data_IF_074761522514
#
_entry.id   IF_074761522514
#
_cell.length_a   1.000
_cell.length_b   1.000
_cell.length_c   1.000
_cell.angle_alpha   90.00
_cell.angle_beta   90.00
_cell.angle_gamma   90.00
#
_symmetry.space_group_name_H-M   'P 1'
#
loop_
_entity.id
_entity.type
_entity.pdbx_description
1 polymer ?
#
# COMPACT_ATOMS: atom_id res chain seq x y z
N UNK A 1 4.65 -22.39 -2.86
CA UNK A 1 5.86 -21.00 -2.73
C UNK A 1 6.50 -20.72 -3.90
N UNK A 2 6.96 -22.33 -4.30
CA UNK A 2 7.27 -22.50 -6.24
C UNK A 2 6.74 -21.43 -7.14
N UNK A 3 5.41 -20.98 -7.47
CA UNK A 3 5.23 -20.19 -8.43
C UNK A 3 5.43 -18.71 -8.16
N UNK A 4 5.21 -18.20 -6.46
CA UNK A 4 6.04 -17.00 -6.36
C UNK A 4 7.30 -16.72 -6.73
N UNK A 5 8.14 -17.55 -6.52
CA UNK A 5 9.61 -17.95 -6.30
C UNK A 5 10.01 -17.76 -8.11
N UNK A 6 9.60 -18.00 -9.02
CA UNK A 6 9.90 -17.98 -9.89
C UNK A 6 9.80 -17.27 -10.40
N UNK A 7 10.81 -16.52 -11.15
CA UNK A 7 11.04 -15.37 -11.97
C UNK A 7 10.53 -14.84 -12.97
N UNK A 8 10.18 -14.13 -13.00
CA UNK A 8 9.49 -13.85 -14.70
C UNK A 8 10.27 -12.64 -15.44
N UNK A 9 10.07 -13.01 -16.57
CA UNK A 9 10.99 -11.97 -17.56
C UNK A 9 9.97 -10.79 -17.73
N UNK A 10 10.68 -9.87 -17.58
CA UNK A 10 10.33 -8.32 -17.94
C UNK A 10 10.14 -7.92 -19.28
N UNK A 11 8.68 -7.57 -19.46
CA UNK A 11 8.56 -6.78 -20.99
C UNK A 11 9.44 -5.77 -20.98
N UNK A 12 10.67 -5.03 -20.48
CA UNK A 12 11.24 -4.16 -20.72
C UNK A 12 13.01 -4.19 -19.58
N UNK A 13 13.86 -4.29 -19.66
CA UNK A 13 14.74 -4.76 -18.39
C UNK A 13 14.40 -3.67 -17.46
N UNK A 14 14.29 -2.44 -17.45
CA UNK A 14 14.01 -1.15 -16.64
C UNK A 14 12.33 -0.60 -16.16
N UNK A 15 11.45 -1.94 -15.96
CA UNK A 15 10.60 -1.52 -15.56
C UNK A 15 10.56 -0.96 -14.18
N UNK A 16 11.24 -0.84 -13.52
CA UNK A 16 11.02 0.15 -12.04
C UNK A 16 11.19 1.04 -12.81
N UNK A 17 12.09 2.06 -13.35
CA UNK A 17 11.60 3.15 -13.93
C UNK A 17 10.73 4.03 -14.33
N UNK A 18 9.56 3.31 -14.74
CA UNK A 18 8.50 3.53 -14.92
C UNK A 18 7.93 3.84 -13.26
N UNK A 19 8.13 3.44 -12.23
CA UNK A 19 7.51 3.75 -11.15
C UNK A 19 8.15 4.68 -10.58
N UNK A 20 9.45 5.01 -10.85
CA UNK A 20 10.37 6.19 -10.63
C UNK A 20 10.03 7.22 -10.90
N UNK A 21 10.22 7.46 -12.08
CA UNK A 21 10.18 8.26 -13.55
C UNK A 21 8.66 9.00 -13.31
N UNK A 22 7.94 8.78 -12.56
CA UNK A 22 6.48 9.53 -12.95
C UNK A 22 6.25 10.61 -12.98
N UNK A 23 6.04 11.06 -14.05
CA UNK A 23 5.85 12.80 -13.76
C UNK A 23 4.92 13.22 -13.16
N UNK A 24 5.39 14.17 -11.84
CA UNK A 24 4.81 14.77 -10.85
C UNK A 24 3.84 15.63 -11.62
N UNK A 25 2.63 16.37 -10.66
CA UNK A 25 2.01 16.52 -11.96
C UNK A 25 2.09 18.56 -11.44
N UNK A 26 2.28 19.45 -12.41
CA UNK A 26 1.84 20.52 -12.58
C UNK A 26 1.77 21.28 -11.18
N UNK A 27 2.67 22.17 -10.29
CA UNK A 27 2.38 22.41 -9.05
C UNK A 27 2.59 21.59 -8.14
N UNK A 28 3.14 20.32 -8.12
CA UNK A 28 3.68 20.22 -6.24
C UNK A 28 4.48 21.28 -5.59
N UNK A 29 3.87 21.52 -4.48
CA UNK A 29 4.57 22.66 -3.77
C UNK A 29 6.06 21.70 -2.85
N UNK A 30 6.74 22.06 -2.94
CA UNK A 30 7.78 21.43 -2.41
C UNK A 30 8.53 21.98 -0.98
N UNK A 31 7.18 22.96 -0.27
CA UNK A 31 7.85 23.67 0.65
C UNK A 31 7.46 23.20 1.78
N UNK A 32 7.17 22.19 2.61
CA UNK A 32 7.40 21.63 3.79
C UNK A 32 8.20 20.56 4.13
N UNK A 33 9.26 21.23 4.96
CA UNK A 33 10.16 20.06 6.18
C UNK A 33 9.65 18.84 6.44
N UNK A 34 9.87 18.06 6.12
CA UNK A 34 9.39 16.92 7.05
C UNK A 34 9.98 16.85 8.41
N UNK A 35 8.65 17.09 9.34
CA UNK A 35 9.13 16.94 10.82
C UNK A 35 10.26 15.95 10.78
N UNK A 36 11.12 15.95 11.70
CA UNK A 36 12.31 15.05 11.88
C UNK A 36 12.15 13.89 11.94
N UNK A 37 10.77 13.70 12.47
CA UNK A 37 10.19 11.74 12.48
C UNK A 37 9.29 11.88 12.15
N UNK A 38 9.58 10.30 11.16
CA UNK A 38 8.71 10.06 10.54
C UNK A 38 7.20 9.61 11.27
N UNK A 39 5.87 9.80 10.19
CA UNK A 39 4.96 9.69 10.96
C UNK A 39 3.96 8.31 10.86
N UNK A 40 4.20 8.13 9.82
CA UNK A 40 3.42 7.02 8.60
C UNK A 40 4.67 5.97 7.93
N UNK A 41 4.31 4.85 8.56
CA UNK A 41 4.98 3.33 8.54
C UNK A 41 4.53 2.90 7.47
N UNK A 42 5.01 2.63 5.90
CA UNK A 42 4.08 1.20 4.43
C UNK A 42 5.42 0.39 4.53
N UNK A 43 4.68 -0.78 4.67
CA UNK A 43 4.93 -1.97 4.68
C UNK A 43 3.81 -2.85 3.85
N UNK A 44 4.69 -4.10 3.52
CA UNK A 44 3.93 -5.08 2.57
C UNK A 44 4.00 -6.49 3.51
N UNK A 45 2.91 -6.91 3.84
CA UNK A 45 3.06 -8.47 4.18
C UNK A 45 3.91 -9.47 2.91
N UNK A 46 2.95 -8.86 1.31
CA UNK A 46 2.82 -9.78 0.42
C UNK A 46 3.73 -8.62 -0.66
N UNK A 47 5.66 -8.83 -0.15
CA UNK A 47 6.28 -7.74 -0.49
C UNK A 47 6.40 -7.95 -2.58
N UNK A 48 5.65 -9.20 -3.03
CA UNK A 48 6.49 -9.83 -4.63
C UNK A 48 5.28 -9.32 -5.01
N UNK A 49 4.14 -9.27 -4.72
CA UNK A 49 3.08 -8.44 -5.83
C UNK A 49 3.10 -8.01 -6.97
N UNK A 50 2.67 -8.04 -7.69
CA UNK A 50 3.68 -7.49 -9.29
C UNK A 50 1.76 -7.17 -10.21
N UNK A 51 2.49 -6.64 -10.81
CA UNK A 51 1.48 -6.13 -12.47
C UNK A 51 1.88 -7.24 -13.62
N UNK A 52 0.90 -7.69 -14.22
CA UNK A 52 0.79 -8.36 -15.71
C UNK A 52 1.74 -7.35 -16.84
N UNK A 53 0.74 -6.11 -16.77
CA UNK A 53 1.31 -5.16 -18.14
C UNK A 53 3.54 -5.35 -18.48
N UNK A 54 3.72 -5.72 -17.19
CA UNK A 54 5.36 -5.53 -16.92
C UNK A 54 6.12 -6.97 -17.58
N UNK A 55 5.51 -7.77 -17.83
CA UNK A 55 6.11 -9.56 -18.11
C UNK A 55 5.55 -9.81 -19.53
N UNK A 56 6.43 -10.31 -19.86
CA UNK A 56 6.52 -11.71 -21.15
C UNK A 56 5.69 -12.50 -20.75
N UNK A 57 4.60 -12.98 -21.89
CA UNK A 57 4.72 -14.34 -21.60
C UNK A 57 3.45 -14.82 -21.06
N UNK A 58 2.84 -13.90 -20.25
CA UNK A 58 1.64 -14.38 -18.77
C UNK A 58 0.78 -13.39 -19.43
N UNK A 59 -0.63 -14.09 -18.75
CA UNK A 59 -1.68 -12.81 -18.73
C UNK A 59 -2.51 -13.47 -17.31
N UNK A 60 -1.93 -14.48 -16.69
CA UNK A 60 -2.45 -15.16 -15.84
C UNK A 60 -2.49 -14.26 -14.28
N UNK A 61 -3.54 -14.09 -13.89
CA UNK A 61 -3.52 -13.33 -12.37
C UNK A 61 -2.45 -13.79 -11.81
N UNK A 62 -2.62 -15.26 -11.20
CA UNK A 62 -1.64 -15.89 -10.55
C UNK A 62 -0.09 -16.15 -10.77
N UNK A 63 0.40 -15.30 -11.92
CA UNK A 63 1.78 -15.44 -11.97
C UNK A 63 2.28 -14.05 -11.73
N UNK A 64 1.33 -13.10 -11.23
CA UNK A 64 1.72 -11.56 -11.19
C UNK A 64 2.28 -11.33 -9.87
N UNK A 65 3.34 -11.92 -10.36
CA UNK A 65 5.01 -11.59 -8.53
C UNK A 65 6.16 -11.33 -9.26
N UNK A 66 7.03 -10.85 -8.55
CA UNK A 66 8.37 -10.56 -9.68
C UNK A 66 9.02 -10.05 -7.85
N UNK A 67 10.18 -10.32 -7.62
CA UNK A 67 11.44 -9.79 -7.38
C UNK A 67 11.71 -8.51 -7.10
N UNK A 68 11.70 -8.03 -8.20
CA UNK A 68 11.93 -6.43 -8.54
C UNK A 68 10.83 -5.40 -8.63
N UNK A 69 10.06 -5.08 -9.58
CA UNK A 69 8.94 -4.42 -10.50
C UNK A 69 7.67 -5.09 -9.60
N UNK A 70 7.73 -4.88 -7.88
CA UNK A 70 6.17 -5.16 -7.64
C UNK A 70 5.92 -4.02 -6.23
N UNK A 71 5.18 -4.34 -6.06
CA UNK A 71 4.18 -3.66 -5.01
C UNK A 71 4.95 -2.66 -3.97
N UNK A 72 6.11 -3.20 -3.60
CA UNK A 72 7.29 -1.93 -2.59
C UNK A 72 7.27 -0.85 -3.49
N UNK A 73 7.42 -0.76 -4.76
CA UNK A 73 8.01 0.06 -5.57
C UNK A 73 6.63 1.78 -5.55
N UNK A 74 5.15 1.05 -5.33
CA UNK A 74 3.80 1.74 -4.94
C UNK A 74 3.96 2.61 -3.62
N UNK A 75 4.25 1.47 -2.37
CA UNK A 75 4.54 1.93 -1.19
C UNK A 75 5.97 3.19 -0.99
N UNK A 76 6.77 2.99 -2.21
CA UNK A 76 8.22 4.70 -2.51
C UNK A 76 7.62 5.39 -2.73
N UNK A 77 6.40 4.85 -3.39
CA UNK A 77 5.61 6.06 -4.37
C UNK A 77 4.90 7.21 -3.10
N UNK A 78 4.34 6.20 -2.49
CA UNK A 78 3.39 7.20 -1.20
C UNK A 78 4.02 7.59 0.05
N UNK A 79 5.43 6.98 -0.05
CA UNK A 79 6.43 7.67 1.19
C UNK A 79 7.15 8.64 0.02
N UNK A 80 7.65 8.86 -1.05
CA UNK A 80 7.59 10.31 -1.67
C UNK A 80 6.30 11.09 -1.62
N UNK A 81 5.61 10.74 -2.03
CA UNK A 81 4.25 11.82 -2.23
C UNK A 81 3.95 12.75 -0.64
N UNK A 82 4.18 11.34 0.35
CA UNK A 82 3.84 11.85 1.64
C UNK A 82 5.05 13.17 2.24
N UNK A 83 6.24 13.21 1.67
CA UNK A 83 7.21 13.91 1.94
C UNK A 83 6.91 15.32 1.36
N UNK A 84 6.18 14.86 -0.17
CA UNK A 84 6.06 15.94 -0.77
C UNK A 84 4.92 17.33 0.20
N UNK A 85 4.23 16.41 0.98
CA UNK A 85 3.30 16.96 1.48
C UNK A 85 3.98 17.39 3.07
N UNK A 86 4.47 17.18 3.58
CA UNK A 86 5.07 17.73 5.01
C UNK A 86 5.08 16.32 5.95
N UNK A 87 4.33 15.24 5.72
CA UNK A 87 4.57 14.26 6.31
C UNK A 87 5.45 13.04 6.22
N UNK A 88 6.16 13.37 7.43
CA UNK A 88 7.16 11.88 7.49
C UNK A 88 6.80 10.97 7.44
N UNK A 89 7.60 9.85 6.31
CA UNK A 89 6.85 8.61 6.16
C UNK A 89 8.17 7.59 6.21
N UNK A 90 8.19 6.70 6.15
CA UNK A 90 9.33 5.39 5.96
C UNK A 90 8.44 4.18 5.21
N UNK A 91 9.20 4.18 4.10
CA UNK A 91 8.38 2.51 3.88
C UNK A 91 9.67 1.65 3.68
N UNK A 92 9.45 0.58 4.22
CA UNK A 92 10.40 -0.77 4.18
C UNK A 92 9.33 -1.80 2.75
N UNK A 93 10.81 -2.02 2.08
CA UNK A 93 11.00 -2.89 0.75
C UNK A 93 11.52 -3.89 1.50
N UNK A 94 11.19 -4.46 2.77
CA UNK A 94 12.02 -5.97 2.86
C UNK A 94 11.47 -6.84 2.02
N UNK A 95 12.39 -7.89 1.30
CA UNK A 95 11.53 -8.60 0.78
C UNK A 95 11.48 -9.75 1.65
N UNK A 96 10.26 -10.14 1.76
CA UNK A 96 9.00 -11.00 2.97
C UNK A 96 9.33 -12.51 2.43
N UNK A 97 9.26 -12.45 0.76
CA UNK A 97 9.40 -13.72 0.16
C UNK A 97 10.76 -14.56 0.38
N UNK A 98 11.62 -13.60 0.57
CA UNK A 98 13.41 -13.76 0.71
C UNK A 98 13.53 -14.54 1.75
N UNK A 99 13.09 -13.49 3.30
CA UNK A 99 13.04 -13.69 4.45
C UNK A 99 12.07 -14.85 4.98
N UNK A 100 11.33 -15.10 4.52
CA UNK A 100 10.58 -16.67 4.44
C UNK A 100 11.62 -17.73 3.88
N UNK A 101 11.78 -17.36 2.79
CA UNK A 101 12.86 -18.54 2.40
C UNK A 101 13.95 -18.92 3.21
N UNK A 102 14.56 -17.96 3.69
CA UNK A 102 15.91 -18.34 4.65
C UNK A 102 15.68 -18.35 5.92
N UNK A 103 14.15 -18.50 6.39
CA UNK A 103 13.77 -19.40 7.33
C UNK A 103 12.62 -20.75 7.26
N UNK A 104 12.98 -21.39 6.16
CA UNK A 104 12.13 -22.60 5.87
C UNK A 104 10.42 -22.12 6.17
N UNK A 105 10.21 -21.42 5.91
CA UNK A 105 8.40 -21.29 6.62
C UNK A 105 7.92 -20.62 4.81
N UNK A 106 6.43 -21.28 5.08
CA UNK A 106 5.56 -21.30 4.06
C UNK A 106 5.34 -19.91 3.71
N UNK A 107 4.82 -19.13 2.79
CA UNK A 107 4.32 -18.12 2.05
C UNK A 107 3.16 -17.66 3.10
N UNK A 108 2.52 -18.48 3.56
CA UNK A 108 1.35 -18.47 4.56
C UNK A 108 1.54 -17.11 5.86
N UNK A 109 3.01 -17.69 5.98
CA UNK A 109 3.53 -16.74 7.86
C UNK A 109 4.36 -15.36 7.04
N UNK A 110 3.73 -14.81 6.00
CA UNK A 110 4.19 -13.47 5.25
C UNK A 110 3.26 -12.52 6.47
N UNK A 111 2.64 -12.75 7.12
CA UNK A 111 1.77 -11.78 8.49
C UNK A 111 2.65 -11.93 9.65
N UNK A 112 3.25 -13.32 10.11
CA UNK A 112 4.70 -13.46 11.08
C UNK A 112 5.70 -12.50 10.94
N UNK A 113 6.45 -12.60 9.78
CA UNK A 113 7.81 -11.66 9.37
C UNK A 113 7.56 -10.42 9.33
N UNK A 114 6.22 -9.87 8.55
CA UNK A 114 5.58 -8.56 8.31
C UNK A 114 5.39 -7.73 9.52
N UNK A 115 4.97 -8.46 10.49
CA UNK A 115 5.14 -8.17 12.26
C UNK A 115 6.21 -7.74 12.82
N UNK A 116 7.23 -8.59 12.49
CA UNK A 116 8.61 -8.48 13.13
C UNK A 116 9.14 -6.88 12.47
N UNK A 117 9.22 -6.67 11.48
CA UNK A 117 9.37 -5.51 10.92
C UNK A 117 8.38 -4.24 11.69
N UNK A 118 6.60 -4.32 11.14
CA UNK A 118 6.22 -3.31 11.95
C UNK A 118 6.71 -2.88 13.44
N UNK A 119 7.13 -4.35 14.48
CA UNK A 119 6.72 -4.19 15.69
C UNK A 119 9.19 -3.27 16.12
N UNK A 120 9.32 -3.53 15.03
CA UNK A 120 11.06 -3.21 14.92
C UNK A 120 10.99 -1.54 14.14
N UNK A 121 10.08 -1.19 13.59
CA UNK A 121 9.57 0.05 13.25
C UNK A 121 9.25 0.86 14.77
N UNK A 122 8.26 0.62 14.93
CA UNK A 122 7.67 0.88 16.72
C UNK A 122 8.60 1.34 17.57
N UNK A 123 9.66 0.08 17.99
CA UNK A 123 10.42 0.28 18.48
C UNK A 123 12.01 1.38 18.60
N UNK A 124 12.13 1.46 16.80
CA UNK A 124 13.43 2.80 16.35
C UNK A 124 12.69 3.71 16.49
N UNK A 125 11.30 4.15 16.43
CA UNK A 125 10.26 5.08 15.83
C UNK A 125 8.98 5.20 16.77
N UNK A 126 9.59 6.19 17.76
CA UNK A 126 8.32 5.84 18.71
C UNK A 126 6.98 7.14 18.57
N UNK A 127 7.56 7.56 17.50
CA UNK A 127 6.46 8.73 16.81
C UNK A 127 5.72 8.45 15.61
N UNK A 128 6.10 6.88 15.39
CA UNK A 128 5.14 6.47 14.20
C UNK A 128 3.45 6.27 14.46
N UNK A 129 2.37 6.53 13.88
CA UNK A 129 0.84 6.67 14.16
C UNK A 129 0.43 5.89 13.20
N UNK A 130 0.95 6.08 11.75
CA UNK A 130 -0.18 5.57 10.97
C UNK A 130 0.89 4.34 10.66
N UNK A 131 0.16 2.79 10.03
CA UNK A 131 0.70 1.53 9.78
C UNK A 131 -0.17 1.28 8.53
N UNK A 132 0.40 1.43 7.13
CA UNK A 132 -0.23 0.83 6.33
C UNK A 132 0.48 -0.13 5.43
N UNK A 133 -0.34 -1.85 5.32
CA UNK A 133 0.20 -2.68 4.72
C UNK A 133 -0.56 -2.33 2.93
N UNK A 134 0.21 -2.63 1.90
CA UNK A 134 0.54 -2.17 0.73
C UNK A 134 0.35 -2.61 0.25
N UNK A 135 -1.13 -3.26 -0.23
CA UNK A 135 -1.13 -4.62 -1.57
C UNK A 135 -1.68 -4.32 -2.64
N UNK A 136 -1.80 -5.53 -3.46
CA UNK A 136 -2.17 -5.57 -5.00
C UNK A 136 -3.63 -6.45 -4.99
N UNK A 137 -4.68 -6.10 -4.75
CA UNK A 137 -5.95 -7.32 -5.36
C UNK A 137 -5.82 -7.77 -6.29
N UNK A 138 -6.08 -9.13 -6.42
CA UNK A 138 -5.80 -10.00 -7.63
C UNK A 138 -7.00 -9.89 -8.83
N UNK A 139 -7.71 -9.10 -8.54
CA UNK A 139 -8.78 -8.82 -9.47
C UNK A 139 -8.48 -8.11 -10.99
N UNK A 140 -9.27 -8.36 -11.94
CA UNK A 140 -9.15 -7.67 -13.43
C UNK A 140 -9.02 -6.27 -13.20
N UNK A 141 -8.66 -5.69 -14.40
CA UNK A 141 -8.66 -4.11 -15.02
C UNK A 141 -9.79 -3.67 -14.59
N UNK A 142 -10.94 -4.33 -15.07
CA UNK A 142 -12.49 -3.75 -15.05
C UNK A 142 -13.52 -3.44 -13.77
N UNK A 143 -12.50 -4.40 -12.59
CA UNK A 143 -12.74 -4.10 -11.25
C UNK A 143 -11.82 -3.16 -10.58
N UNK A 144 -10.41 -2.99 -10.68
CA UNK A 144 -9.88 -2.05 -10.41
C UNK A 144 -9.60 -0.72 -10.77
N UNK A 145 -10.27 -0.13 -11.83
CA UNK A 145 -9.93 0.75 -12.56
C UNK A 145 -11.02 1.37 -12.36
N UNK A 146 -10.98 3.18 -12.91
CA UNK A 146 -11.74 4.26 -13.04
C UNK A 146 -11.27 5.26 -13.93
N UNK A 147 -11.80 5.80 -15.02
CA UNK A 147 -11.63 6.65 -15.44
C UNK A 147 -12.36 7.53 -15.64
N UNK A 148 -11.63 8.99 -14.96
CA UNK A 148 -11.90 9.95 -15.05
C UNK A 148 -11.51 11.20 -15.66
N UNK A 149 -12.33 12.15 -16.29
CA UNK A 149 -11.57 12.98 -16.89
C UNK A 149 -10.33 12.67 -17.73
N UNK A 150 -10.82 11.53 -18.59
CA UNK A 150 -9.22 11.16 -19.63
C UNK A 150 -8.27 10.79 -19.16
N UNK A 151 -8.23 10.50 -17.57
CA UNK A 151 -7.05 9.56 -17.05
C UNK A 151 -7.68 8.33 -16.42
N UNK A 152 -7.17 7.96 -16.39
CA UNK A 152 -7.29 6.11 -15.41
C UNK A 152 -6.35 6.36 -14.18
N UNK A 153 -6.87 5.93 -13.67
CA UNK A 153 -7.01 5.56 -11.93
C UNK A 153 -6.81 4.08 -11.35
N UNK A 154 -5.66 3.84 -10.84
CA UNK A 154 -6.48 2.34 -10.07
C UNK A 154 -7.30 2.56 -8.90
N UNK A 155 -8.13 1.33 -8.29
CA UNK A 155 -9.13 1.47 -7.30
C UNK A 155 -8.80 1.40 -6.43
N UNK A 156 -9.07 1.93 -5.11
CA UNK A 156 -8.80 1.99 -3.81
C UNK A 156 -9.38 0.30 -3.34
N UNK A 157 -9.44 -0.44 -2.47
CA UNK A 157 -9.83 -1.26 -1.03
C UNK A 157 -9.35 -0.92 -0.05
N UNK A 158 -10.09 -0.70 0.69
CA UNK A 158 -9.55 -0.91 2.37
C UNK A 158 -9.82 -2.40 2.97
N UNK A 159 -9.04 -3.45 3.29
CA UNK A 159 -9.34 -4.16 4.17
C UNK A 159 -9.04 -4.12 5.99
N UNK A 160 -9.63 -4.17 6.58
CA UNK A 160 -10.15 -4.65 7.72
C UNK A 160 -10.07 -6.02 8.69
N UNK A 161 -9.54 -6.73 9.53
CA UNK A 161 -9.01 -7.60 10.46
C UNK A 161 -10.05 -7.67 11.19
N UNK A 162 -11.07 -8.19 11.39
CA UNK A 162 -11.80 -8.32 12.71
C UNK A 162 -11.97 -8.88 14.05
N UNK A 163 -10.38 -9.75 13.20
CA UNK A 163 -10.23 -11.31 14.64
C UNK A 163 -9.03 -10.53 15.40
N UNK A 164 -9.69 -9.28 16.21
CA UNK A 164 -9.13 -8.51 17.52
C UNK A 164 -9.79 -7.64 17.92
N UNK A 165 -9.92 -7.90 19.30
CA UNK A 165 -10.79 -7.42 20.12
C UNK A 165 -11.12 -5.30 19.78
N UNK A 166 -10.05 -4.94 19.33
CA UNK A 166 -10.04 -3.52 19.18
C UNK A 166 -10.09 -3.39 17.96
N UNK A 167 -10.41 -3.69 16.91
CA UNK A 167 -10.97 -3.52 15.34
C UNK A 167 -11.75 -2.68 14.74
N UNK A 168 -12.31 -2.22 15.94
CA UNK A 168 -13.58 -1.25 15.85
C UNK A 168 -12.68 0.20 15.79
N UNK A 169 -11.42 0.67 15.89
CA UNK A 169 -10.90 1.49 15.54
C UNK A 169 -10.37 1.61 14.55
N UNK A 170 -9.25 0.43 13.89
CA UNK A 170 -8.78 0.73 12.29
C UNK A 170 -10.31 0.67 11.45
N UNK A 171 -11.27 0.24 11.85
CA UNK A 171 -12.17 -0.01 10.98
C UNK A 171 -12.93 1.86 11.29
N UNK A 172 -12.77 2.39 12.09
CA UNK A 172 -12.99 3.51 12.12
C UNK A 172 -11.87 4.94 11.63
N UNK A 173 -10.77 5.15 11.51
CA UNK A 173 -9.93 5.10 11.16
C UNK A 173 -10.44 4.84 9.56
N UNK A 174 -10.49 3.75 8.74
CA UNK A 174 -10.76 3.08 7.89
C UNK A 174 -11.23 3.58 7.35
N UNK A 175 -12.75 3.94 7.58
CA UNK A 175 -14.11 4.93 7.57
C UNK A 175 -14.02 6.38 7.07
N UNK A 176 -13.43 7.10 8.03
CA UNK A 176 -12.54 8.36 8.05
C UNK A 176 -11.78 8.52 6.36
N UNK A 177 -11.08 7.80 6.35
CA UNK A 177 -10.05 7.58 4.70
C UNK A 177 -11.26 7.63 3.60
N UNK A 178 -12.10 6.06 4.09
CA UNK A 178 -12.74 5.77 2.85
C UNK A 178 -13.85 7.14 2.54
N UNK A 179 -14.55 8.19 3.48
CA UNK A 179 -15.03 9.04 3.35
C UNK A 179 -14.75 10.50 2.88
N UNK A 180 -13.32 10.72 3.10
CA UNK A 180 -12.64 11.58 2.40
C UNK A 180 -12.37 11.39 0.87
N UNK A 181 -11.73 10.25 0.67
CA UNK A 181 -11.23 9.51 -0.87
C UNK A 181 -12.93 9.70 -1.58
N UNK A 182 -13.59 9.52 -0.69
CA UNK A 182 -15.10 9.55 -1.35
C UNK A 182 -15.44 10.65 -1.92
N UNK A 183 -15.29 12.01 -1.03
CA UNK A 183 -15.83 13.44 -1.03
C UNK A 183 -15.15 13.91 -2.54
N UNK A 184 -13.53 13.83 -2.49
CA UNK A 184 -12.42 14.49 -3.23
C UNK A 184 -12.24 13.80 -4.53
N UNK A 185 -12.49 12.26 -4.28
CA UNK A 185 -12.62 11.44 -6.03
C UNK A 185 -13.93 10.52 -5.83
N UNK A 186 -14.78 10.78 -6.11
CA UNK A 186 -15.90 9.66 -6.02
C UNK A 186 -15.84 8.60 -7.03
N UNK A 187 -15.99 7.10 -6.56
CA UNK A 187 -15.60 6.23 -7.01
C UNK A 187 -14.40 5.87 -6.92
N UNK A 188 -13.46 6.56 -6.56
CA UNK A 188 -11.87 5.90 -6.29
C UNK A 188 -12.07 4.63 -5.32
N UNK A 189 -12.39 5.12 -4.35
CA UNK A 189 -12.16 3.98 -3.28
C UNK A 189 -14.01 2.53 -4.00
N UNK A 190 -13.35 1.51 -3.37
CA UNK A 190 -14.14 0.25 -3.63
C UNK A 190 -15.38 0.43 -2.30
N UNK A 191 -14.68 0.94 -0.83
CA UNK A 191 -15.23 1.21 0.11
C UNK A 191 -14.17 0.05 1.09
N UNK A 192 -14.82 -0.88 2.16
CA UNK A 192 -14.14 -1.27 3.30
C UNK A 192 -14.80 -2.81 2.90
N UNK A 193 -14.03 -3.76 3.04
CA UNK A 193 -14.22 -5.34 3.46
C UNK A 193 -13.32 -5.68 4.70
N UNK A 194 -14.12 -6.27 5.60
CA UNK A 194 -14.21 -6.64 6.75
C UNK A 194 -13.46 -8.27 6.29
N UNK A 195 -12.80 -8.57 7.38
CA UNK A 195 -12.45 -10.01 7.26
C UNK A 195 -12.03 -10.62 8.47
N UNK A 196 -13.04 -11.76 8.99
CA UNK A 196 -12.45 -12.85 10.13
C UNK A 196 -11.57 -13.60 9.98
N UNK A 197 -11.04 -14.46 11.16
CA UNK A 197 -9.85 -15.39 10.35
C UNK A 197 -10.61 -16.48 9.54
N UNK A 198 -11.69 -16.85 9.67
CA UNK A 198 -12.40 -17.56 8.86
C UNK A 198 -12.10 -17.29 6.96
N UNK A 199 -11.75 -16.08 6.68
CA UNK A 199 -11.57 -15.29 5.49
C UNK A 199 -10.25 -15.09 4.83
N UNK A 200 -9.11 -15.56 6.23
CA UNK A 200 -8.16 -15.34 6.05
C UNK A 200 -7.27 -15.02 7.61
N UNK A 201 -6.36 -14.04 7.52
CA UNK A 201 -5.70 -14.00 8.61
C UNK A 201 -6.31 -13.41 9.48
N UNK A 202 -7.69 -12.36 9.39
CA UNK A 202 -8.21 -11.97 10.11
C UNK A 202 -7.43 -10.98 11.24
N UNK A 203 -6.14 -10.91 11.37
CA UNK A 203 -6.07 -9.99 12.13
C UNK A 203 -5.11 -8.92 11.26
N UNK A 204 -4.33 -9.61 10.61
CA UNK A 204 -3.46 -8.30 9.26
C UNK A 204 -2.09 -7.41 10.15
N UNK A 205 -1.58 -7.67 11.16
CA UNK A 205 -0.97 -6.52 11.99
C UNK A 205 -2.08 -5.37 12.43
N UNK A 206 -3.16 -5.47 12.46
CA UNK A 206 -4.21 -4.25 12.36
C UNK A 206 -4.51 -4.00 14.29
N UNK A 207 -3.68 -5.34 15.22
CA UNK A 207 -3.97 -5.07 16.54
C UNK A 207 -2.44 -4.23 17.41
N UNK A 208 -1.61 -4.10 15.99
CA UNK A 208 -0.09 -3.42 16.67
C UNK A 208 -0.92 -1.44 17.19
N UNK A 209 -1.75 -1.07 16.12
CA UNK A 209 -1.90 0.12 15.84
C UNK A 209 -3.57 0.21 15.59
N UNK A 210 -4.07 1.31 16.63
CA UNK A 210 -5.40 1.79 16.40
C UNK A 210 -5.76 2.41 14.71
N UNK A 211 -4.72 2.83 14.48
CA UNK A 211 -4.39 3.51 12.67
C UNK A 211 -3.93 2.51 11.90
N UNK A 212 -3.92 1.29 11.79
CA UNK A 212 -3.51 0.11 10.56
C UNK A 212 -4.55 -0.23 10.04
N UNK A 213 -3.92 -0.13 8.74
CA UNK A 213 -4.92 -0.90 7.55
C UNK A 213 -4.29 -1.80 6.01
N UNK A 214 -5.06 -2.56 5.95
CA UNK A 214 -4.62 -2.73 4.44
C UNK A 214 -5.43 -1.98 3.55
N UNK A 215 -4.45 -1.65 2.31
CA UNK A 215 -4.52 -0.52 1.60
C UNK A 215 -3.97 -1.29 0.28
N UNK A 216 -5.28 -2.31 -0.50
CA UNK A 216 -5.47 -2.46 -2.02
C UNK A 216 -5.02 -1.37 -3.26
N UNK A 217 -4.05 -1.02 -3.89
CA UNK A 217 -3.98 0.00 -4.94
C UNK A 217 -4.39 -0.87 -6.44
N UNK A 218 -5.18 -0.89 -6.58
CA UNK A 218 -5.52 -1.61 -8.05
C UNK A 218 -5.65 -3.11 -8.01
N UNK A 219 -5.20 -3.77 -9.15
CA UNK A 219 -5.11 -5.14 -9.20
C UNK A 219 -3.89 -5.05 -10.31
N UNK A 220 -3.85 -6.86 -10.68
CA UNK A 220 -3.07 -7.24 -12.01
C UNK A 220 -2.45 -6.72 -12.90
N UNK A 221 -3.82 -6.02 -13.57
CA UNK A 221 -3.54 -5.30 -14.92
C UNK A 221 -3.18 -3.94 -14.69
N UNK A 222 -3.25 -3.15 -13.40
CA UNK A 222 -2.77 -1.82 -13.49
C UNK A 222 -1.36 -1.40 -13.78
N UNK A 223 -1.23 0.17 -14.14
CA UNK A 223 -0.14 0.04 -14.81
C UNK A 223 0.58 1.64 -13.94
N UNK A 224 1.76 1.49 -13.45
CA UNK A 224 2.33 2.21 -12.47
C UNK A 224 1.75 3.95 -12.83
N UNK A 225 1.07 4.65 -13.96
CA UNK A 225 1.15 5.62 -13.84
C UNK A 225 -0.76 5.44 -13.34
N UNK A 226 -1.26 4.70 -13.32
CA UNK A 226 -2.80 4.33 -12.93
C UNK A 226 -2.85 4.39 -11.37
N UNK A 227 -1.54 3.59 -11.03
CA UNK A 227 -1.37 3.92 -9.55
C UNK A 227 -0.91 4.87 -8.90
N UNK A 228 0.13 5.69 -9.81
CA UNK A 228 0.88 6.87 -9.14
C UNK A 228 -0.49 8.09 -8.72
N UNK A 229 -1.09 7.88 -9.94
CA UNK A 229 -2.62 8.85 -10.17
C UNK A 229 -3.17 8.68 -8.82
N UNK A 230 -3.53 7.45 -8.21
CA UNK A 230 -4.16 6.87 -6.85
C UNK A 230 -3.60 7.12 -5.97
N UNK A 231 -1.78 7.47 -5.79
CA UNK A 231 -1.01 7.39 -4.58
C UNK A 231 -1.27 8.99 -4.34
N UNK A 232 -1.12 9.76 -5.42
CA UNK A 232 -0.73 11.40 -5.11
C UNK A 232 -2.73 11.61 -3.90
N UNK A 233 -4.04 10.93 -4.41
CA UNK A 233 -5.13 11.08 -4.12
C UNK A 233 -4.57 10.35 -2.62
N UNK A 234 -4.43 9.23 -2.43
CA UNK A 234 -3.93 8.52 -0.62
C UNK A 234 -3.56 9.39 -0.15
N UNK A 235 -2.26 10.11 -0.68
CA UNK A 235 -1.24 11.12 -0.04
C UNK A 235 -1.77 12.25 0.37
N UNK A 236 -2.83 13.01 -0.45
CA UNK A 236 -3.54 13.97 0.14
C UNK A 236 -4.34 13.61 0.77
N UNK A 237 -5.27 12.68 1.18
CA UNK A 237 -6.07 12.35 2.49
C UNK A 237 -5.44 11.39 3.41
N UNK A 238 -4.05 11.56 3.62
CA UNK A 238 -3.64 11.02 4.96
C UNK A 238 -2.78 12.45 5.31
N UNK A 239 -2.50 13.37 4.40
CA UNK A 239 -2.18 14.64 4.78
C UNK A 239 -3.10 15.49 5.89
N UNK A 240 -3.85 15.55 5.03
CA UNK A 240 -5.44 15.98 5.62
C UNK A 240 -5.71 15.34 6.96
N UNK A 241 -5.69 13.98 7.29
CA UNK A 241 -5.69 13.34 8.54
C UNK A 241 -4.69 13.81 9.01
N UNK A 242 -3.65 14.16 9.02
CA UNK A 242 -2.81 14.02 9.76
C UNK A 242 -2.41 15.01 10.43
N UNK A 243 -2.50 16.80 9.34
CA UNK A 243 -2.47 17.81 9.69
C UNK A 243 -3.97 18.11 10.66
N UNK A 244 -4.97 17.73 10.59
CA UNK A 244 -6.16 18.37 11.24
C UNK A 244 -6.38 17.57 12.72
N UNK A 245 -5.62 16.24 12.97
CA UNK A 245 -5.09 15.68 14.09
C UNK A 245 -4.10 16.93 15.10
N UNK A 246 -3.39 16.85 14.48
CA UNK A 246 -1.53 17.96 14.88
C UNK A 246 -2.65 19.17 15.55
N UNK A 247 -4.01 20.11 14.16
CA UNK A 247 -4.84 20.99 14.60
C UNK A 247 -5.55 20.94 16.20
N UNK A 248 -6.06 19.78 16.59
CA UNK A 248 -6.59 19.33 17.61
C UNK A 248 -6.05 18.75 19.27
N UNK A 249 -4.85 18.69 18.65
CA UNK A 249 -3.67 18.51 19.67
C UNK A 249 -2.86 19.87 20.58
N UNK A 250 -3.23 21.18 19.49
CA UNK A 250 -2.70 22.31 19.98
C UNK A 250 -3.50 22.88 21.10
#
# INVERSE_FOLDING_TARGET
>A
MEEILKERELLFQNAEALFEEVKLPEGADHSHSANERDRVYIYHSHSRESFLPYFKHTDQPGDAFHQKVNITLAGKMLERALERRGVGAQSDSTDIVQALEERDLEYGSSYLVSRERVRSAQKANKDLDIFLDIHRDSLRKPSTTIEKNGETYARLLFVVGTGHAAFEQNLSFTNELHKQISAQNPGLSKGILTKDSSQGNGIYNQDLSPRSVIVEVGGVDNTAEEIFRTIEVLADVLSDDYWSGETRMR
#
